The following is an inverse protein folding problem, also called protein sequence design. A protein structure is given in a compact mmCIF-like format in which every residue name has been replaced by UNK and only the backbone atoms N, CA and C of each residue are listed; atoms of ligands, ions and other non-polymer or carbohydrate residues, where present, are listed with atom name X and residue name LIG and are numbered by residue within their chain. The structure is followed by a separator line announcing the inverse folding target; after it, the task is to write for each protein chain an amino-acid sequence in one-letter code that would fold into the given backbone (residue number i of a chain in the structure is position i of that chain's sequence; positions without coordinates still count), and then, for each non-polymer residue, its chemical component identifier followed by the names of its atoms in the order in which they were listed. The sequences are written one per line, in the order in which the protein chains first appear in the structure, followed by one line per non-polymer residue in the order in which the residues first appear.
data_IF_221052910087
#
_entry.id   IF_221052910087
#
_cell.length_a   1.000
_cell.length_b   1.000
_cell.length_c   1.000
_cell.angle_alpha   90.00
_cell.angle_beta   90.00
_cell.angle_gamma   90.00
#
_symmetry.space_group_name_H-M   'P 1'
#
loop_
_entity.id
_entity.type
_entity.pdbx_description
1 polymer ?
#
# COMPACT_ATOMS: atom_id res chain seq x y z
N UNK A 1 -2.13 2.45 8.66
CA UNK A 1 -2.21 1.33 8.13
C UNK A 1 -1.06 0.40 7.51
N UNK A 2 -0.71 -0.64 7.64
CA UNK A 2 0.78 -1.47 6.91
C UNK A 2 0.10 -2.75 6.31
N UNK A 3 0.42 -2.87 5.46
CA UNK A 3 0.43 -4.65 4.95
C UNK A 3 1.61 -4.89 4.13
N UNK A 4 1.71 -6.20 4.12
CA UNK A 4 3.05 -6.93 2.92
C UNK A 4 2.46 -8.01 2.13
N UNK A 5 3.32 -7.69 1.18
CA UNK A 5 3.07 -8.83 0.02
C UNK A 5 4.55 -9.56 -0.11
N UNK A 6 4.60 -10.88 -0.45
CA UNK A 6 5.16 -11.80 -0.73
C UNK A 6 4.95 -12.21 -2.18
N UNK A 7 6.20 -12.47 -3.16
CA UNK A 7 6.47 -12.96 -4.32
C UNK A 7 7.71 -13.60 -4.73
N UNK A 8 8.09 -14.74 -4.25
CA UNK A 8 9.48 -15.18 -4.92
C UNK A 8 10.47 -14.61 -3.82
N UNK A 9 10.41 -14.69 -2.77
CA UNK A 9 10.94 -14.16 -1.52
C UNK A 9 11.41 -12.29 -1.77
N UNK A 10 10.98 -11.83 -2.72
CA UNK A 10 10.91 -10.41 -2.69
C UNK A 10 9.75 -10.01 -2.01
N UNK A 11 9.69 -8.60 -1.46
CA UNK A 11 8.65 -8.03 -0.83
C UNK A 11 8.52 -6.85 -0.85
N UNK A 12 6.71 -6.51 -1.00
CA UNK A 12 6.74 -4.70 -1.07
C UNK A 12 5.70 -4.45 0.72
N UNK A 13 5.92 -3.86 0.81
CA UNK A 13 5.58 -2.66 2.07
C UNK A 13 4.45 -1.73 1.21
N UNK A 14 3.27 -1.89 2.16
CA UNK A 14 1.93 -0.85 1.22
C UNK A 14 1.95 0.28 3.10
N UNK A 15 1.77 0.94 2.87
CA UNK A 15 1.24 2.18 4.09
C UNK A 15 0.50 2.96 3.89
N UNK A 16 -0.65 3.32 4.39
CA UNK A 16 -1.62 4.08 4.48
C UNK A 16 -1.42 5.37 5.66
N UNK A 17 -0.34 6.43 5.39
CA UNK A 17 -0.32 7.27 6.33
C UNK A 17 -1.07 8.84 6.17
N UNK A 18 -1.74 8.92 7.40
CA UNK A 18 -2.30 9.98 7.69
C UNK A 18 -1.70 11.38 7.77
N UNK A 19 -1.53 12.61 7.33
CA UNK A 19 -0.62 13.61 7.42
C UNK A 19 -1.51 14.13 8.38
N UNK A 20 -0.22 14.95 9.26
CA UNK A 20 -0.73 15.84 10.09
C UNK A 20 -1.03 17.26 10.06
N UNK A 21 -0.65 17.69 8.51
CA UNK A 21 -1.13 19.23 8.51
C UNK A 21 -2.11 18.91 7.23
N UNK A 22 -3.25 18.99 7.40
CA UNK A 22 -4.38 18.66 6.09
C UNK A 22 -4.85 17.37 6.78
N UNK A 23 -6.53 17.21 6.35
CA UNK A 23 -7.72 15.78 5.85
C UNK A 23 -6.44 15.38 5.08
N UNK A 24 -5.46 15.05 4.43
CA UNK A 24 -4.77 14.24 3.40
C UNK A 24 -4.17 12.95 4.09
N UNK A 25 -4.65 11.97 3.28
CA UNK A 25 -3.91 10.59 3.13
C UNK A 25 -2.87 10.53 2.00
N UNK A 26 -2.12 9.34 2.70
CA UNK A 26 -0.62 8.87 1.21
C UNK A 26 -0.83 7.53 1.28
N UNK A 27 -0.89 7.06 0.40
CA UNK A 27 -1.02 5.56 -0.22
C UNK A 27 0.68 5.32 -0.95
N UNK A 28 1.56 4.85 0.56
CA UNK A 28 2.73 4.51 -0.01
C UNK A 28 3.04 3.12 0.16
N UNK A 29 3.35 2.57 -1.39
CA UNK A 29 4.47 1.48 -1.85
C UNK A 29 5.69 1.47 -1.82
N UNK A 30 6.37 0.90 -1.00
CA UNK A 30 7.98 0.45 -1.12
C UNK A 30 7.83 -0.77 -1.55
N UNK A 31 8.81 -0.49 -2.92
CA UNK A 31 9.78 -1.72 -3.81
C UNK A 31 10.37 -2.80 -3.29
N UNK A 32 10.50 -3.62 -3.95
CA UNK A 32 11.91 -4.66 -3.63
C UNK A 32 13.39 -3.76 -3.62
N UNK A 33 13.50 -3.14 -4.05
CA UNK A 33 14.93 -2.10 -4.48
C UNK A 33 14.82 -1.25 -3.37
N UNK A 34 13.38 -0.94 -2.35
CA UNK A 34 13.84 0.00 -1.63
C UNK A 34 12.95 1.48 -2.04
N UNK A 35 12.50 1.52 -3.39
CA UNK A 35 11.98 2.59 -3.96
C UNK A 35 10.45 3.00 -3.36
N UNK A 36 10.36 4.24 -2.71
CA UNK A 36 8.84 4.50 -2.31
C UNK A 36 7.81 5.15 -3.39
N UNK A 37 6.93 4.67 -4.28
CA UNK A 37 5.86 5.47 -4.73
C UNK A 37 5.15 5.83 -3.92
N UNK A 38 4.85 7.12 -3.83
CA UNK A 38 3.87 7.59 -2.81
C UNK A 38 2.29 8.08 -3.97
N UNK A 39 1.45 7.95 -3.70
CA UNK A 39 -0.41 8.40 -3.81
C UNK A 39 -0.71 9.27 -3.34
N UNK A 40 -1.37 10.59 -3.25
CA UNK A 40 -1.93 11.66 -2.30
C UNK A 40 -3.31 11.65 -2.45
N UNK A 41 -4.07 11.92 -1.35
CA UNK A 41 -5.61 11.84 -1.35
C UNK A 41 -6.27 12.80 -0.33
N UNK A 42 -7.01 13.68 -0.77
CA UNK A 42 -7.96 14.39 0.23
C UNK A 42 -9.61 13.50 0.74
N UNK A 43 -9.29 12.51 0.03
CA UNK A 43 -11.00 11.81 0.53
C UNK A 43 -10.35 10.20 1.01
N UNK A 44 -10.56 9.89 2.01
CA UNK A 44 -10.26 8.34 2.79
C UNK A 44 -10.94 7.39 1.87
N UNK A 45 -12.58 7.91 1.31
CA UNK A 45 -12.92 6.51 0.34
C UNK A 45 -12.56 6.50 -1.12
N UNK A 46 -11.89 7.46 -1.58
CA UNK A 46 -11.04 7.21 -2.63
C UNK A 46 -10.11 6.69 -2.77
N UNK A 47 -9.09 6.93 -1.17
CA UNK A 47 -8.27 5.92 -0.92
C UNK A 47 -8.56 4.59 -0.71
N UNK A 48 -9.58 4.26 -0.07
CA UNK A 48 -10.35 3.39 -0.09
C UNK A 48 -10.43 2.13 -1.00
N UNK A 49 -10.91 2.71 -2.07
CA UNK A 49 -11.26 2.40 -3.12
C UNK A 49 -9.93 1.92 -4.37
N UNK A 50 -8.91 2.91 -4.03
CA UNK A 50 -7.78 2.83 -4.73
C UNK A 50 -6.75 1.22 -4.02
N UNK A 51 -7.10 1.50 -2.89
CA UNK A 51 -6.24 0.36 -2.23
C UNK A 51 -6.71 -1.20 -2.18
N UNK A 52 -7.93 -1.01 -2.59
CA UNK A 52 -8.65 -2.64 -3.14
C UNK A 52 -8.29 -2.50 -4.56
N UNK A 53 -8.04 -1.67 -5.17
CA UNK A 53 -7.94 -2.01 -7.52
C UNK A 53 -6.36 -2.33 -6.97
N UNK A 54 -4.88 -1.75 -6.36
CA UNK A 54 -3.65 -1.99 -5.91
C UNK A 54 -3.86 -3.45 -5.51
N UNK A 55 -4.68 -4.19 -4.22
CA UNK A 55 -4.46 -5.35 -3.87
C UNK A 55 -4.90 -6.59 -5.21
N UNK A 56 -5.92 -5.74 -5.89
CA UNK A 56 -6.47 -7.29 -7.31
C UNK A 56 -5.40 -6.93 -8.21
N UNK A 57 -4.54 -5.68 -8.54
CA UNK A 57 -3.56 -5.90 -9.65
C UNK A 57 -2.16 -6.25 -9.10
N UNK A 58 -1.90 -6.72 -7.76
CA UNK A 58 -0.75 -7.51 -6.88
C UNK A 58 -1.08 -8.78 -7.23
N UNK A 59 -2.50 -8.90 -6.59
CA UNK A 59 -2.44 -10.46 -6.92
C UNK A 59 -2.77 -11.00 -8.53
N UNK A 60 -2.88 -10.45 -9.07
CA UNK A 60 -2.58 -10.22 -10.64
C UNK A 60 -1.39 -10.90 -11.52
N UNK A 61 -0.46 -9.86 -10.20
CA UNK A 61 1.19 -9.91 -10.92
C UNK A 61 1.73 -10.84 -9.91
N UNK A 62 1.17 -11.86 -9.19
CA UNK A 62 1.41 -13.23 -8.61
C UNK A 62 2.04 -12.35 -7.21
N UNK A 63 1.71 -11.73 -6.19
CA UNK A 63 1.86 -11.23 -5.26
C UNK A 63 0.77 -12.06 -4.53
N UNK A 64 1.63 -12.47 -3.20
CA UNK A 64 0.81 -13.16 -1.92
C UNK A 64 0.45 -12.28 -1.27
N UNK A 65 -0.45 -12.30 -0.28
CA UNK A 65 -1.24 -11.17 0.78
C UNK A 65 -2.40 -10.73 0.59
N UNK A 66 -2.61 -9.78 1.29
CA UNK A 66 -2.23 -8.87 2.01
C UNK A 66 -1.81 -9.42 3.64
N UNK A 67 -0.92 -9.38 3.86
CA UNK A 67 -0.62 -9.93 5.41
C UNK A 67 -0.46 -8.71 6.70
N UNK A 68 -1.40 -8.80 7.40
CA UNK A 68 -1.41 -8.05 8.69
C UNK A 68 -0.02 -7.98 9.33
N UNK A 69 0.96 -7.23 9.73
CA UNK A 69 1.98 -8.06 10.46
C UNK A 69 1.77 -7.17 11.68
N UNK A 70 1.24 -8.01 12.70
CA UNK A 70 1.57 -7.42 14.38
C UNK A 70 2.64 -7.27 14.57
N UNK A 71 3.08 -6.04 14.62
CA UNK A 71 4.00 -5.01 15.42
C UNK A 71 3.80 -5.18 17.25
#
# INVERSE_FOLDING_TARGET
MIWFYERRGEHLRCEIRQQLEGDQFALVVTMPDGSERVELFEDSRILNVRSVELEKLLRSKGWDGPFARDI
#
